data_IF_192417403110
#
_entry.id   IF_192417403110
#
_cell.length_a   1.000
_cell.length_b   1.000
_cell.length_c   1.000
_cell.angle_alpha   90.00
_cell.angle_beta   90.00
_cell.angle_gamma   90.00
#
_symmetry.space_group_name_H-M   'P 1'
#
loop_
_entity.id
_entity.type
_entity.pdbx_description
1 polymer ?
#
# COMPACT_ATOMS: atom_id res chain seq x y z
N UNK A 1 -21.79 19.43 -14.69
CA UNK A 1 -21.05 20.08 -14.73
C UNK A 1 -20.72 21.28 -12.99
N UNK A 2 -21.30 20.75 -11.70
CA UNK A 2 -21.81 21.28 -10.59
C UNK A 2 -20.43 21.22 -9.92
N UNK A 3 -19.52 20.19 -10.06
CA UNK A 3 -18.64 19.92 -8.34
C UNK A 3 -17.07 20.29 -9.26
N UNK A 4 -16.97 21.18 -9.99
CA UNK A 4 -15.61 21.33 -10.31
C UNK A 4 -14.74 21.88 -9.28
N UNK A 5 -15.06 22.33 -8.39
CA UNK A 5 -14.51 24.01 -7.70
C UNK A 5 -14.88 23.97 -5.92
N UNK A 6 -15.12 22.53 -5.64
CA UNK A 6 -15.48 22.59 -4.41
C UNK A 6 -14.82 22.68 -3.11
N UNK A 7 -13.41 22.17 -3.62
CA UNK A 7 -11.79 22.37 -2.81
C UNK A 7 -11.09 23.24 -3.07
N UNK A 8 -11.73 24.24 -3.92
CA UNK A 8 -11.18 25.37 -4.37
C UNK A 8 -10.03 25.81 -3.24
N UNK A 9 -9.24 26.47 -3.57
CA UNK A 9 -8.13 27.35 -2.52
C UNK A 9 -7.77 26.17 -1.42
N UNK A 10 -7.92 24.89 -1.41
CA UNK A 10 -7.66 24.06 -0.38
C UNK A 10 -6.24 23.50 -0.71
N UNK A 11 -5.44 23.32 0.03
CA UNK A 11 -4.28 22.74 -0.19
C UNK A 11 -3.82 21.56 0.49
N UNK A 12 -3.99 20.17 0.07
CA UNK A 12 -4.42 18.48 0.50
C UNK A 12 -2.95 18.17 0.39
N UNK A 13 -2.47 17.80 1.25
CA UNK A 13 -1.68 17.19 1.64
C UNK A 13 -1.74 15.45 1.79
N UNK A 14 -0.97 14.89 0.10
CA UNK A 14 -1.32 13.68 0.32
C UNK A 14 0.01 12.50 0.69
N UNK A 15 -0.04 11.86 1.62
CA UNK A 15 1.17 10.96 2.47
C UNK A 15 1.18 10.04 1.92
N UNK A 16 0.48 8.86 0.89
CA UNK A 16 0.76 7.64 0.39
C UNK A 16 1.97 7.32 -0.31
N UNK A 17 2.48 6.53 -0.68
CA UNK A 17 3.99 6.10 -1.29
C UNK A 17 3.58 6.80 -2.56
N UNK A 18 4.91 6.75 -3.49
CA UNK A 18 4.92 7.08 -4.59
C UNK A 18 4.68 5.53 -5.50
N UNK A 19 3.85 6.17 -6.46
CA UNK A 19 2.93 4.95 -7.23
C UNK A 19 1.58 4.86 -6.20
N UNK A 20 1.18 5.05 -5.46
CA UNK A 20 -0.06 4.89 -4.76
C UNK A 20 -0.88 6.20 -4.56
N UNK A 21 -0.82 7.08 -4.84
CA UNK A 21 -0.71 8.29 -5.05
C UNK A 21 -1.79 8.93 -5.82
N UNK A 22 -1.60 8.27 -7.36
CA UNK A 22 -2.07 9.09 -8.69
C UNK A 22 -3.39 9.13 -8.57
N UNK A 23 -4.36 8.29 -8.28
CA UNK A 23 -5.80 8.24 -8.25
C UNK A 23 -6.23 8.98 -6.83
N UNK A 24 -5.70 8.96 -5.80
CA UNK A 24 -6.04 10.70 -5.41
C UNK A 24 -5.77 11.75 -5.38
N UNK A 25 -4.65 12.10 -6.02
CA UNK A 25 -4.20 13.04 -5.99
C UNK A 25 -4.71 13.52 -7.43
N UNK A 26 -5.44 12.58 -8.41
CA UNK A 26 -6.07 13.16 -9.83
C UNK A 26 -7.64 13.52 -9.25
N UNK A 27 -8.32 13.19 -8.25
CA UNK A 27 -9.16 13.05 -7.99
C UNK A 27 -9.78 14.21 -7.41
N UNK A 28 -8.54 14.18 -6.34
CA UNK A 28 -8.77 15.96 -5.13
C UNK A 28 -8.36 17.24 -6.49
N UNK A 29 -7.55 16.73 -7.50
CA UNK A 29 -7.30 17.86 -8.55
C UNK A 29 -8.36 18.48 -9.50
N UNK A 30 -9.16 17.87 -9.44
CA UNK A 30 -10.18 17.14 -10.02
C UNK A 30 -11.87 18.11 -9.72
N UNK A 31 -11.63 18.16 -8.45
CA UNK A 31 -12.47 19.17 -7.20
C UNK A 31 -12.03 20.06 -6.86
N UNK A 32 -10.98 20.16 -7.38
CA UNK A 32 -10.37 21.82 -7.33
C UNK A 32 -9.18 22.08 -6.25
N UNK A 33 -8.85 21.23 -5.68
CA UNK A 33 -8.18 21.19 -4.37
C UNK A 33 -6.66 21.45 -5.22
N UNK A 34 -5.63 22.15 -4.79
CA UNK A 34 -4.13 22.31 -4.83
C UNK A 34 -3.82 20.73 -4.47
N UNK A 35 -3.15 19.74 -5.15
CA UNK A 35 -2.78 18.66 -4.39
C UNK A 35 -0.67 19.07 -3.69
N UNK A 36 -0.70 18.39 -2.49
CA UNK A 36 0.74 18.19 -1.98
C UNK A 36 0.92 16.59 -1.94
N UNK A 37 1.93 16.28 -2.77
CA UNK A 37 2.71 14.81 -2.69
C UNK A 37 3.73 15.06 -1.30
N UNK A 38 3.62 14.29 -0.18
CA UNK A 38 4.66 14.28 0.77
C UNK A 38 4.65 12.53 1.16
N UNK A 39 5.35 11.88 0.27
CA UNK A 39 5.24 10.63 0.47
C UNK A 39 6.03 10.07 1.74
N UNK A 40 5.42 9.57 2.91
CA UNK A 40 5.90 9.28 3.98
C UNK A 40 6.71 7.65 4.13
N UNK A 41 6.58 6.98 3.21
CA UNK A 41 6.93 5.84 2.80
C UNK A 41 7.42 5.80 1.36
N UNK A 42 8.96 5.16 1.31
CA UNK A 42 9.71 4.81 -0.14
C UNK A 42 9.83 3.49 0.08
N UNK A 43 9.59 2.60 -0.69
CA UNK A 43 9.35 1.28 -1.24
C UNK A 43 10.86 1.27 -1.65
N UNK A 44 12.17 0.51 -1.44
CA UNK A 44 13.60 0.41 -2.15
C UNK A 44 13.83 -1.36 -2.28
N UNK A 45 14.09 -1.62 -3.72
CA UNK A 45 14.97 -2.45 -3.63
C UNK A 45 15.38 -3.70 -2.33
N UNK A 46 14.92 -4.87 -2.12
CA UNK A 46 15.65 -5.82 -1.08
C UNK A 46 16.32 -6.88 -1.87
N UNK A 47 17.63 -7.09 -1.81
CA UNK A 47 18.56 -8.16 -1.86
C UNK A 47 18.76 -8.46 -0.47
N UNK A 48 18.30 -10.24 -0.47
CA UNK A 48 18.58 -10.85 0.73
C UNK A 48 19.40 -11.90 0.18
N UNK A 49 20.75 -11.99 0.71
CA UNK A 49 21.03 -12.72 0.28
C UNK A 49 20.89 -14.50 0.60
N UNK A 50 19.89 -14.48 1.58
CA UNK A 50 19.53 -15.96 2.19
C UNK A 50 18.44 -16.35 0.99
N UNK A 51 18.01 -15.56 -0.02
CA UNK A 51 17.43 -15.62 -0.88
C UNK A 51 17.65 -16.68 -2.38
N UNK A 52 19.90 -16.44 -2.32
CA UNK A 52 20.69 -16.92 -3.15
C UNK A 52 20.60 -18.58 -3.48
N UNK A 53 20.13 -19.51 -1.93
CA UNK A 53 20.41 -20.51 -2.02
C UNK A 53 18.53 -21.31 -2.36
N UNK A 54 17.78 -20.75 -2.61
CA UNK A 54 16.42 -20.92 -3.18
C UNK A 54 16.68 -21.54 -4.38
N UNK A 55 16.27 -22.88 -5.15
CA UNK A 55 16.18 -23.35 -6.27
C UNK A 55 14.76 -23.01 -7.31
N UNK A 56 15.12 -21.67 -7.49
CA UNK A 56 13.65 -21.30 -8.46
C UNK A 56 13.67 -21.94 -9.83
N UNK A 57 13.87 -23.16 -10.31
CA UNK A 57 14.11 -23.61 -11.57
C UNK A 57 12.47 -24.91 -11.62
N UNK A 58 12.64 -25.43 -9.87
CA UNK A 58 11.51 -26.25 -9.72
C UNK A 58 9.94 -25.42 -9.49
N UNK A 59 9.78 -24.42 -9.67
CA UNK A 59 8.67 -24.17 -8.62
C UNK A 59 7.08 -24.65 -9.82
N UNK A 60 6.21 -25.12 -9.00
CA UNK A 60 4.97 -25.38 -8.98
C UNK A 60 3.80 -24.12 -9.27
N UNK A 61 4.30 -23.57 -8.06
CA UNK A 61 3.69 -21.56 -7.78
C UNK A 61 4.41 -20.55 -7.40
N UNK A 62 3.96 -19.34 -8.11
CA UNK A 62 4.40 -18.43 -7.41
C UNK A 62 3.38 -17.58 -7.16
N UNK A 63 3.00 -16.75 -5.95
CA UNK A 63 2.23 -16.31 -5.52
C UNK A 63 2.57 -14.71 -5.31
N UNK A 64 2.12 -13.73 -5.59
CA UNK A 64 2.49 -12.54 -5.83
C UNK A 64 1.47 -11.55 -4.90
N UNK A 65 1.88 -11.13 -3.61
CA UNK A 65 0.99 -10.40 -2.79
C UNK A 65 0.56 -8.87 -2.90
N UNK A 66 1.39 -8.16 -3.65
CA UNK A 66 0.60 -6.60 -4.27
C UNK A 66 1.37 -6.71 -5.67
N UNK A 67 1.12 -5.22 -5.98
CA UNK A 67 1.34 -5.16 -7.82
C UNK A 67 3.00 -4.85 -7.17
N UNK A 68 3.48 -4.09 -5.62
CA UNK A 68 5.10 -3.95 -5.62
C UNK A 68 5.37 -5.13 -5.35
N UNK A 69 5.28 -6.28 -5.09
CA UNK A 69 5.93 -7.36 -5.16
C UNK A 69 6.14 -7.84 -6.71
N UNK A 70 4.98 -7.71 -7.73
CA UNK A 70 5.30 -7.80 -8.90
C UNK A 70 6.81 -6.79 -9.55
N UNK A 71 6.26 -5.60 -9.15
CA UNK A 71 7.29 -4.30 -9.30
C UNK A 71 9.08 -4.48 -9.27
N UNK A 72 9.18 -5.27 -8.04
CA UNK A 72 10.54 -5.77 -7.44
C UNK A 72 10.68 -7.36 -7.42
N UNK A 73 10.26 -7.93 -8.14
CA UNK A 73 10.17 -9.30 -7.74
C UNK A 73 10.24 -10.25 -9.19
N UNK A 74 9.43 -9.69 -10.07
CA UNK A 74 8.74 -10.23 -11.47
C UNK A 74 10.51 -10.96 -12.28
N UNK A 75 11.16 -9.76 -12.19
CA UNK A 75 12.45 -10.41 -12.63
C UNK A 75 13.08 -11.40 -12.42
N UNK A 76 13.36 -11.72 -11.20
CA UNK A 76 13.70 -12.61 -10.42
C UNK A 76 12.91 -14.13 -11.01
N UNK A 77 11.86 -14.12 -11.35
CA UNK A 77 11.03 -15.53 -11.79
C UNK A 77 10.61 -15.22 -13.28
N UNK A 78 10.76 -14.70 -13.77
CA UNK A 78 10.24 -14.19 -15.64
C UNK A 78 11.53 -15.47 -16.01
N UNK A 79 13.09 -16.17 -15.71
CA UNK A 79 13.45 -16.39 -16.27
C UNK A 79 13.64 -18.36 -16.32
N UNK A 80 12.41 -18.66 -15.74
CA UNK A 80 12.08 -19.89 -14.95
C UNK A 80 11.77 -21.01 -16.82
N UNK A 81 12.69 -21.89 -16.69
CA UNK A 81 12.62 -22.57 -18.03
C UNK A 81 10.96 -23.33 -17.89
N UNK A 82 10.33 -23.97 -16.54
CA UNK A 82 9.44 -24.05 -16.87
C UNK A 82 8.18 -23.13 -16.44
N UNK A 83 7.39 -22.60 -16.61
CA UNK A 83 6.31 -21.30 -16.23
C UNK A 83 5.14 -22.13 -15.02
N UNK A 84 5.65 -21.92 -13.74
CA UNK A 84 5.22 -22.02 -12.65
C UNK A 84 3.04 -21.29 -12.80
N UNK A 85 2.18 -21.83 -11.86
CA UNK A 85 1.28 -21.58 -11.78
C UNK A 85 1.42 -19.72 -11.05
N UNK A 86 0.61 -18.74 -11.80
CA UNK A 86 1.01 -17.33 -11.44
C UNK A 86 -0.05 -17.87 -10.47
N UNK A 87 -0.30 -16.87 -9.26
CA UNK A 87 -1.45 -16.50 -8.27
C UNK A 87 -1.10 -14.61 -7.79
N UNK A 88 -2.34 -14.04 -7.58
CA UNK A 88 -1.86 -12.87 -7.07
C UNK A 88 -2.90 -13.07 -5.90
N UNK A 89 -3.11 -11.72 -5.22
CA UNK A 89 -4.30 -11.45 -4.01
C UNK A 89 -5.46 -10.68 -4.64
N UNK A 90 -5.48 -10.23 -5.83
CA UNK A 90 -6.30 -9.52 -6.38
C UNK A 90 -6.10 -8.49 -7.67
N UNK A 91 -6.69 -7.97 -8.50
CA UNK A 91 -7.17 -7.58 -9.65
C UNK A 91 -5.58 -6.30 -9.90
N UNK A 92 -5.67 -5.83 -9.52
CA UNK A 92 -4.78 -4.50 -9.39
C UNK A 92 -2.75 -5.22 -9.31
N UNK A 93 -2.99 -6.63 -8.57
CA UNK A 93 -1.71 -7.24 -8.25
C UNK A 93 -1.70 -8.24 -9.98
N UNK A 94 -2.87 -8.43 -10.26
CA UNK A 94 -2.91 -9.32 -12.05
C UNK A 94 -2.74 -8.40 -13.19
N UNK A 95 -3.17 -6.97 -12.72
CA UNK A 95 -3.01 -5.90 -13.91
C UNK A 95 -1.45 -6.22 -14.04
N UNK A 96 -0.85 -5.82 -13.15
CA UNK A 96 0.59 -5.04 -12.85
C UNK A 96 1.53 -6.91 -13.35
N UNK A 97 0.66 -7.75 -13.44
CA UNK A 97 1.65 -9.44 -13.52
C UNK A 97 1.07 -9.66 -15.47
N UNK A 98 -0.27 -8.50 -15.62
CA UNK A 98 -0.39 -8.50 -16.98
C UNK A 98 0.99 -7.76 -18.01
N UNK A 99 0.81 -6.45 -16.87
CA UNK A 99 1.83 -5.38 -18.15
C UNK A 99 3.50 -5.95 -18.17
N UNK A 100 3.37 -7.29 -17.51
CA UNK A 100 4.75 -7.99 -17.68
C UNK A 100 4.85 -9.12 -18.51
N UNK A 101 3.49 -9.60 -19.13
CA UNK A 101 3.78 -10.23 -20.36
C UNK A 101 3.07 -11.68 -20.06
N UNK A 102 2.75 -11.59 -18.31
CA UNK A 102 2.14 -12.85 -18.18
C UNK A 102 0.89 -13.15 -18.59
N UNK A 103 0.22 -14.21 -19.16
CA UNK A 103 -0.99 -14.56 -19.87
C UNK A 103 -1.79 -14.84 -19.11
N UNK A 104 -1.92 -15.80 -18.24
CA UNK A 104 -2.94 -16.56 -17.07
C UNK A 104 -2.13 -16.39 -15.42
N UNK A 105 -3.18 -15.78 -14.89
CA UNK A 105 -3.04 -15.28 -12.99
C UNK A 105 -4.34 -15.80 -12.51
N UNK A 106 -4.31 -16.70 -11.80
CA UNK A 106 -5.44 -16.80 -11.09
C UNK A 106 -5.41 -15.89 -9.32
N UNK A 107 -6.92 -15.18 -9.53
CA UNK A 107 -6.80 -14.37 -8.09
C UNK A 107 -8.27 -14.94 -7.63
N UNK A 108 -8.67 -14.31 -6.57
CA UNK A 108 -9.97 -14.38 -6.18
C UNK A 108 -10.87 -13.42 -6.92
N UNK A 109 -12.13 -13.92 -6.78
CA UNK A 109 -13.31 -12.93 -7.85
C UNK A 109 -13.36 -11.77 -6.81
N UNK A 110 -13.85 -11.73 -5.67
CA UNK A 110 -14.66 -10.76 -4.59
C UNK A 110 -13.89 -10.51 -3.23
N UNK A 111 -13.00 -11.43 -2.92
CA UNK A 111 -12.05 -11.60 -1.51
C UNK A 111 -10.11 -11.12 -1.46
N UNK A 112 -10.39 -10.14 -1.97
CA UNK A 112 -8.92 -9.35 -2.33
C UNK A 112 -8.24 -9.37 -1.33
N UNK A 113 -7.84 -10.95 -0.61
CA UNK A 113 -7.24 -11.28 0.35
C UNK A 113 -6.31 -11.99 0.83
N UNK A 114 -5.04 -12.46 1.72
CA UNK A 114 -4.81 -13.55 1.87
C UNK A 114 -5.67 -14.99 1.91
N UNK A 115 -6.86 -14.45 2.74
CA UNK A 115 -7.97 -15.73 3.18
C UNK A 115 -8.56 -15.89 1.66
N UNK A 116 -8.93 -14.67 1.15
CA UNK A 116 -9.79 -15.21 -0.54
C UNK A 116 -8.54 -15.95 -1.14
N UNK A 117 -7.52 -15.86 -1.37
CA UNK A 117 -6.65 -16.28 -2.25
C UNK A 117 -6.54 -17.71 -1.87
N UNK A 118 -6.36 -18.22 -0.35
CA UNK A 118 -6.50 -19.38 0.05
C UNK A 118 -7.87 -20.45 -0.14
N UNK A 119 -8.74 -19.51 -0.47
CA UNK A 119 -9.72 -20.38 -0.78
C UNK A 119 -10.02 -21.22 -2.11
N UNK A 120 -8.99 -20.77 -2.79
CA UNK A 120 -9.02 -20.92 -4.05
C UNK A 120 -8.40 -22.54 -4.71
N UNK A 121 -9.29 -23.27 -5.40
CA UNK A 121 -9.16 -24.77 -5.34
C UNK A 121 -8.11 -25.32 -5.59
N UNK A 122 -7.27 -24.71 -6.43
CA UNK A 122 -5.95 -24.80 -7.11
C UNK A 122 -4.91 -24.99 -5.83
N UNK A 123 -5.08 -24.07 -4.78
CA UNK A 123 -4.42 -23.54 -3.35
C UNK A 123 -4.85 -24.92 -2.53
N UNK A 124 -5.60 -25.45 -2.26
CA UNK A 124 -6.65 -26.08 -1.17
C UNK A 124 -5.55 -27.43 -1.35
N UNK A 125 -5.01 -28.06 -2.74
CA UNK A 125 -4.14 -29.24 -3.24
C UNK A 125 -2.99 -29.24 -3.09
N UNK A 126 -1.88 -28.75 -2.23
CA UNK A 126 -0.42 -28.29 -2.67
C UNK A 126 0.29 -28.93 -1.86
N UNK A 127 0.06 -30.46 -1.25
CA UNK A 127 1.01 -31.45 -0.59
C UNK A 127 2.08 -32.03 -1.91
N UNK A 128 3.42 -31.71 -1.77
CA UNK A 128 4.62 -31.68 -2.19
C UNK A 128 4.85 -30.79 -3.19
N UNK A 129 4.01 -29.69 -3.34
CA UNK A 129 4.25 -28.49 -4.19
C UNK A 129 5.34 -27.29 -3.46
N UNK A 130 6.05 -27.50 -4.35
CA UNK A 130 7.28 -26.15 -4.39
C UNK A 130 6.47 -24.63 -4.55
N UNK A 131 6.07 -23.28 -3.56
CA UNK A 131 5.22 -23.10 -3.55
C UNK A 131 6.80 -21.36 -3.12
N UNK A 132 6.35 -20.76 -4.25
CA UNK A 132 7.45 -19.24 -3.69
C UNK A 132 6.24 -18.09 -3.69
N UNK A 133 6.27 -17.45 -2.27
CA UNK A 133 5.66 -15.82 -2.09
C UNK A 133 6.74 -14.64 -2.16
N UNK A 134 6.17 -14.05 -3.12
CA UNK A 134 6.83 -12.71 -3.69
C UNK A 134 6.01 -11.48 -2.64
N UNK A 135 7.32 -11.00 -1.74
CA UNK A 135 6.68 -10.37 -0.93
C UNK A 135 7.72 -9.17 -0.41
N UNK A 136 7.48 -7.90 0.36
CA UNK A 136 8.02 -6.92 0.78
C UNK A 136 8.92 -7.49 2.28
N UNK A 137 9.97 -7.34 2.56
CA UNK A 137 10.09 -7.74 4.10
C UNK A 137 9.26 -7.44 5.11
N UNK A 138 9.06 -8.77 5.28
CA UNK A 138 8.01 -8.42 6.80
C UNK A 138 6.81 -8.43 6.24
N UNK A 139 5.10 -8.82 6.71
CA UNK A 139 4.38 -9.03 6.89
C UNK A 139 3.30 -10.33 7.65
N UNK A 140 2.07 -10.50 7.34
CA UNK A 140 1.39 -11.48 7.97
C UNK A 140 1.99 -12.58 7.01
N UNK A 141 1.83 -13.79 7.95
CA UNK A 141 2.54 -15.40 7.99
C UNK A 141 1.33 -16.22 7.25
N UNK A 142 -0.27 -15.49 7.48
CA UNK A 142 -1.19 -16.46 7.27
C UNK A 142 -0.85 -17.41 5.73
N UNK A 143 -0.29 -17.04 4.93
CA UNK A 143 -0.30 -17.85 3.21
C UNK A 143 0.63 -18.70 3.65
N UNK A 144 1.95 -18.43 4.27
CA UNK A 144 3.20 -19.23 4.61
C UNK A 144 2.78 -20.24 5.60
N UNK A 145 1.82 -19.86 6.63
CA UNK A 145 1.84 -21.06 7.47
C UNK A 145 0.59 -22.28 7.16
N UNK A 146 -0.44 -21.48 6.28
CA UNK A 146 -1.81 -21.92 6.02
C UNK A 146 -1.26 -23.27 4.53
N UNK A 147 -0.52 -22.81 3.53
CA UNK A 147 -0.06 -23.90 2.85
C UNK A 147 1.14 -24.91 3.06
N UNK A 148 1.82 -24.45 4.47
CA UNK A 148 2.79 -25.69 5.22
C UNK A 148 1.69 -26.71 5.75
N UNK A 149 0.91 -25.69 6.41
CA UNK A 149 0.03 -27.01 7.27
C UNK A 149 -0.67 -27.96 6.21
N UNK A 150 -0.91 -27.83 4.83
CA UNK A 150 -1.45 -27.85 3.84
C UNK A 150 -0.23 -29.52 2.65
N UNK A 151 0.54 -29.13 3.57
CA UNK A 151 1.77 -29.67 2.99
C UNK A 151 2.92 -29.39 2.23
N UNK A 152 2.69 -28.20 1.67
CA UNK A 152 3.54 -27.51 0.53
C UNK A 152 4.93 -26.94 0.82
N UNK A 153 6.16 -27.12 0.36
CA UNK A 153 7.32 -26.99 0.25
C UNK A 153 7.27 -25.09 0.14
N UNK A 154 7.10 -24.08 1.17
CA UNK A 154 6.85 -23.18 1.04
C UNK A 154 8.00 -22.23 1.61
N UNK A 155 8.68 -21.15 0.49
CA UNK A 155 9.44 -20.14 0.12
C UNK A 155 8.93 -18.86 0.13
N UNK A 156 9.84 -17.52 1.23
CA UNK A 156 9.64 -16.42 0.80
C UNK A 156 10.93 -15.91 -0.12
N UNK A 157 10.22 -15.32 -0.93
CA UNK A 157 11.33 -14.01 -1.52
C UNK A 157 10.90 -12.99 -1.62
N UNK A 158 11.59 -12.49 -0.63
CA UNK A 158 11.83 -10.85 -0.25
C UNK A 158 12.12 -9.81 -1.26
N UNK A 159 11.26 -9.05 -1.87
CA UNK A 159 12.14 -8.37 -2.68
C UNK A 159 12.41 -6.96 -2.47
N UNK A 160 11.72 -6.17 -1.43
CA UNK A 160 11.57 -4.44 -1.48
C UNK A 160 11.24 -4.38 0.05
N UNK A 161 12.15 -3.40 0.81
CA UNK A 161 11.56 -3.01 2.37
C UNK A 161 10.85 -1.92 1.85
N UNK A 162 9.83 -1.39 3.12
CA UNK A 162 9.80 0.12 3.39
C UNK A 162 10.83 0.67 4.19
N UNK A 163 10.78 1.88 3.37
CA UNK A 163 12.30 2.58 4.70
C UNK A 163 11.66 4.13 4.76
N UNK A 164 12.04 4.80 5.39
CA UNK A 164 12.11 6.13 5.48
C UNK A 164 12.25 7.11 4.74
N UNK A 165 11.64 8.17 3.71
CA UNK A 165 11.87 8.96 2.88
C UNK A 165 13.17 9.51 3.33
N UNK A 166 14.43 9.48 2.09
CA UNK A 166 15.77 10.69 2.52
C UNK A 166 15.34 12.24 2.15
N UNK A 167 14.28 12.60 2.82
CA UNK A 167 14.04 14.18 2.29
C UNK A 167 13.72 14.67 3.60
N UNK A 168 12.98 16.05 3.39
CA UNK A 168 12.71 16.86 4.37
C UNK A 168 11.85 18.08 3.55
N UNK A 169 10.16 17.80 4.66
CA UNK A 169 9.06 18.32 4.08
C UNK A 169 8.80 19.60 4.52
N UNK A 170 8.54 20.77 4.07
CA UNK A 170 7.93 22.12 4.46
C UNK A 170 6.68 21.93 4.99
N UNK A 171 6.02 22.21 6.11
CA UNK A 171 4.88 22.13 7.23
C UNK A 171 3.73 22.61 6.07
N UNK A 172 3.83 23.04 4.54
CA UNK A 172 2.53 23.50 3.71
C UNK A 172 1.23 22.76 3.38
N UNK A 173 0.35 23.45 3.93
CA UNK A 173 -0.91 22.79 3.53
C UNK A 173 -1.81 22.87 4.52
N UNK A 174 -3.40 22.79 3.97
CA UNK A 174 -4.38 22.79 5.18
C UNK A 174 -5.22 21.97 5.85
N UNK A 175 -5.06 20.92 4.96
CA UNK A 175 -5.01 19.09 5.36
C UNK A 175 -4.59 18.56 4.91
N UNK A 176 -3.95 17.31 5.89
CA UNK A 176 -3.25 16.37 5.83
C UNK A 176 -3.79 15.19 5.55
N UNK A 177 -3.58 14.19 4.45
CA UNK A 177 -4.39 12.30 4.59
C UNK A 177 -3.03 12.22 5.75
N UNK A 178 -3.85 11.04 6.48
CA UNK A 178 -3.64 10.03 7.32
C UNK A 178 -3.57 8.85 7.33
N UNK A 179 -3.09 7.65 7.28
CA UNK A 179 -3.77 6.29 6.46
C UNK A 179 -2.92 5.26 7.84
N UNK A 180 -2.16 5.82 8.20
CA UNK A 180 -1.48 4.76 9.28
C UNK A 180 -0.64 5.29 10.29
N UNK A 181 -0.53 4.77 11.47
CA UNK A 181 0.44 5.15 12.67
C UNK A 181 1.85 5.71 11.66
N UNK A 182 2.57 4.75 11.46
CA UNK A 182 3.55 4.47 10.79
C UNK A 182 4.05 6.34 9.74
N UNK A 183 3.09 6.56 9.17
CA UNK A 183 2.99 7.85 8.02
C UNK A 183 2.52 8.44 9.35
N UNK A 184 1.96 8.89 10.18
CA UNK A 184 1.91 9.86 10.75
C UNK A 184 3.23 10.28 11.36
N UNK A 185 4.16 9.12 12.00
CA UNK A 185 5.56 8.94 12.95
C UNK A 185 5.88 9.66 12.09
N UNK A 186 6.23 9.08 10.55
CA UNK A 186 7.11 9.68 9.46
C UNK A 186 6.75 11.20 9.24
N UNK A 187 5.87 11.47 9.12
CA UNK A 187 5.40 12.71 8.30
C UNK A 187 6.10 13.76 9.52
N UNK A 188 5.67 13.52 10.93
CA UNK A 188 6.62 14.58 11.73
C UNK A 188 8.18 14.65 11.79
N UNK A 189 8.53 13.28 11.26
CA UNK A 189 9.94 13.30 11.81
C UNK A 189 10.80 13.75 10.18
N UNK A 190 9.59 14.02 9.06
CA UNK A 190 10.43 14.05 7.81
C UNK A 190 9.91 15.62 7.82
N UNK A 191 9.43 16.37 8.69
CA UNK A 191 8.77 17.58 8.20
C UNK A 191 9.86 18.53 9.19
N UNK A 192 10.50 19.20 8.61
CA UNK A 192 11.53 20.39 8.88
C UNK A 192 11.01 20.94 10.14
N UNK A 193 12.45 20.86 11.18
CA UNK A 193 11.89 20.96 12.65
C UNK A 193 11.51 22.38 13.01
N UNK A 194 11.72 23.57 12.73
CA UNK A 194 10.89 25.38 12.87
C UNK A 194 9.96 25.17 12.13
N UNK A 195 9.37 24.00 11.40
CA UNK A 195 8.11 23.73 10.80
C UNK A 195 7.05 23.12 11.89
N UNK A 196 7.55 22.29 12.52
CA UNK A 196 6.87 21.27 13.20
C UNK A 196 5.60 21.44 13.92
N UNK A 197 5.91 22.58 14.46
CA UNK A 197 4.56 23.23 15.25
C UNK A 197 3.53 24.08 14.15
N UNK A 198 3.65 24.00 13.05
CA UNK A 198 2.47 24.75 12.01
C UNK A 198 2.17 23.23 11.68
N UNK A 199 2.62 22.11 11.20
CA UNK A 199 2.51 20.54 11.14
C UNK A 199 1.43 20.30 12.07
N UNK A 200 1.76 20.67 13.39
CA UNK A 200 0.63 20.28 14.57
C UNK A 200 -0.45 20.89 15.17
N UNK A 201 -0.65 21.97 13.78
CA UNK A 201 -1.61 22.82 13.98
C UNK A 201 -2.49 22.76 12.24
N UNK A 202 -1.97 21.83 11.79
CA UNK A 202 -2.80 21.80 10.63
C UNK A 202 -4.18 20.79 10.58
N UNK A 203 -5.26 20.38 9.87
CA UNK A 203 -6.17 19.80 10.12
C UNK A 203 -5.96 18.42 9.44
N UNK A 204 -6.26 17.20 9.86
CA UNK A 204 -5.91 15.92 9.81
C UNK A 204 -7.24 15.24 8.97
N UNK A 205 -7.28 14.36 8.33
CA UNK A 205 -8.44 13.46 8.05
C UNK A 205 -7.83 11.97 8.32
N UNK A 206 -8.26 11.11 8.64
CA UNK A 206 -7.67 9.58 9.53
C UNK A 206 -8.31 8.72 8.86
N UNK A 207 -7.82 7.30 8.68
CA UNK A 207 -8.58 6.40 8.21
C UNK A 207 -9.25 5.25 9.15
N UNK A 208 -8.67 5.71 9.90
CA UNK A 208 -9.51 5.19 11.89
C UNK A 208 -9.53 5.77 12.58
N UNK A 209 -10.42 5.22 13.85
CA UNK A 209 -9.91 6.13 14.99
C UNK A 209 -8.46 5.39 16.03
N UNK A 210 -7.88 4.46 15.78
CA UNK A 210 -6.67 3.90 16.71
C UNK A 210 -5.67 5.17 16.14
N UNK A 211 -5.94 5.41 14.53
CA UNK A 211 -5.08 7.08 13.85
C UNK A 211 -5.25 8.52 14.61
N UNK A 212 -6.49 8.86 14.79
CA UNK A 212 -6.46 9.71 15.27
C UNK A 212 -5.96 10.29 17.14
N UNK A 213 -6.54 8.61 18.04
CA UNK A 213 -6.06 8.46 19.00
C UNK A 213 -4.22 8.71 18.88
N UNK A 214 -3.30 8.01 17.85
CA UNK A 214 -2.04 8.09 18.19
C UNK A 214 -1.57 9.25 17.64
N UNK A 215 -1.89 10.28 16.28
CA UNK A 215 -1.72 11.42 16.14
C UNK A 215 -2.17 12.55 17.14
N UNK A 216 -2.55 12.88 18.16
CA UNK A 216 -2.82 13.41 19.83
C UNK A 216 -1.52 13.04 20.35
N UNK A 217 -1.01 11.77 20.64
CA UNK A 217 0.28 11.49 21.13
C UNK A 217 1.12 12.18 20.67
N UNK A 218 1.39 12.74 19.24
CA UNK A 218 2.09 13.71 18.37
C UNK A 218 2.29 14.35 18.69
N UNK A 219 0.89 15.12 19.06
CA UNK A 219 0.68 16.33 19.42
C UNK A 219 0.28 17.32 18.73
N UNK A 220 -0.71 16.88 17.76
CA UNK A 220 -1.84 17.35 16.91
C UNK A 220 -2.98 17.92 17.75
N UNK A 221 -2.97 19.40 17.35
CA UNK A 221 -3.70 19.86 18.12
C UNK A 221 -5.47 20.27 17.68
N UNK A 222 -5.53 19.98 16.41
CA UNK A 222 -6.71 20.24 15.77
C UNK A 222 -7.36 18.77 16.21
N UNK A 223 -9.00 18.71 16.43
CA UNK A 223 -9.92 17.03 16.20
C UNK A 223 -9.47 16.28 14.79
N UNK A 224 -8.95 15.38 14.57
CA UNK A 224 -9.07 14.90 13.46
C UNK A 224 -10.52 14.40 12.90
N UNK A 225 -10.40 14.46 11.52
CA UNK A 225 -12.11 13.75 10.72
C UNK A 225 -11.45 12.46 10.24
N UNK A 226 -12.23 11.47 11.27
CA UNK A 226 -12.10 10.03 11.32
C UNK A 226 -12.97 9.56 9.94
N UNK A 227 -12.39 8.90 8.71
CA UNK A 227 -13.12 8.40 7.54
C UNK A 227 -13.37 6.67 8.04
N UNK A 228 -14.27 6.14 7.38
CA UNK A 228 -15.18 5.19 7.67
C UNK A 228 -14.01 4.19 7.56
N UNK A 229 -13.07 4.53 6.61
CA UNK A 229 -12.01 3.76 6.42
C UNK A 229 -11.35 4.08 5.68
N UNK A 230 -9.67 3.99 5.73
CA UNK A 230 -8.47 4.53 5.05
C UNK A 230 -8.52 4.73 3.20
N UNK A 231 -9.51 3.97 2.49
CA UNK A 231 -9.53 4.11 1.20
C UNK A 231 -10.06 5.20 0.53
N UNK A 232 -9.85 5.92 -0.76
CA UNK A 232 -9.76 7.01 -0.74
C UNK A 232 -11.03 7.63 -1.38
N UNK A 233 -12.16 6.97 -1.96
CA UNK A 233 -13.34 7.18 -1.73
C UNK A 233 -13.95 7.52 0.01
N UNK A 234 -13.45 6.82 0.41
CA UNK A 234 -13.90 7.51 2.18
C UNK A 234 -12.82 8.38 2.85
N UNK A 235 -11.88 8.42 2.61
CA UNK A 235 -11.46 10.31 2.96
C UNK A 235 -12.16 10.98 2.14
N UNK A 236 -11.96 11.44 0.96
CA UNK A 236 -12.63 12.09 0.07
C UNK A 236 -13.92 12.32 0.70
N UNK A 237 -14.54 11.80 0.87
CA UNK A 237 -16.18 11.86 1.29
C UNK A 237 -16.01 12.62 2.18
N UNK A 238 -15.03 12.08 3.50
CA UNK A 238 -14.71 12.76 4.69
C UNK A 238 -14.20 14.69 4.87
N UNK A 239 -13.42 14.90 3.67
CA UNK A 239 -12.97 15.78 2.99
C UNK A 239 -14.43 16.73 2.63
N UNK A 240 -15.23 16.23 2.04
CA UNK A 240 -16.16 17.31 1.20
C UNK A 240 -17.75 17.23 2.38
N UNK A 241 -18.08 16.62 2.94
CA UNK A 241 -18.28 16.38 4.17
C UNK A 241 -17.85 17.70 4.85
N UNK A 242 -16.76 18.00 5.56
CA UNK A 242 -15.96 18.63 6.41
C UNK A 242 -16.38 19.93 5.59
N UNK A 243 -15.58 20.72 4.37
CA UNK A 243 -15.92 21.64 3.89
C UNK A 243 -17.74 22.65 3.67
N UNK A 244 -18.15 21.06 3.63
CA UNK A 244 -19.76 21.14 3.11
C UNK A 244 -20.15 22.18 5.02
N UNK A 245 -19.60 21.89 5.87
CA UNK A 245 -19.96 22.18 7.33
C UNK A 245 -19.87 23.49 7.91
N UNK A 246 -18.71 23.58 7.37
CA UNK A 246 -17.82 25.38 7.66
C UNK A 246 -18.29 26.68 6.82
N UNK A 247 -19.49 26.40 5.88
CA UNK A 247 -20.05 27.40 5.34
C UNK A 247 -21.17 27.16 6.05
#
# INVERSE_FOLDING_TARGET
MKNANLLAQLKVVVTRPDGQNQDLSETLSALGATVIKRPCIALEAYADDSNSALDLQQLDAVIFISANAVRFGYSKVQTLVTPPQFFCVGSATANALYDQGVTAVTFPEHDFSSEGLLQLPDLQAVEGKQIVIVRGRSGRELLYETLQARGAIVHYLETYQRILPKCQYSAEGDIVFITSNEVADNLVQLTIEAEKQQLLQTQTIVGHENIAAHIKTLGFSKTPLVAANPRDDSMIKTLLNWVNTDD
#
